data_IF_439801923802
#
_entry.id   IF_439801923802
#
_cell.length_a   1.000
_cell.length_b   1.000
_cell.length_c   1.000
_cell.angle_alpha   90.00
_cell.angle_beta   90.00
_cell.angle_gamma   90.00
#
_symmetry.space_group_name_H-M   'P 1'
#
loop_
_entity.id
_entity.type
_entity.pdbx_description
1 polymer ?
#
# COMPACT_ATOMS: atom_id res chain seq x y z
N UNK A 1 -2.94 -49.91 -6.94
CA UNK A 1 -2.98 -48.72 -7.57
C UNK A 1 -4.52 -48.19 -7.10
N UNK A 2 -4.31 -47.00 -6.12
CA UNK A 2 -5.63 -46.55 -6.07
C UNK A 2 -6.05 -45.67 -6.78
N UNK A 3 -7.37 -46.00 -7.29
CA UNK A 3 -7.99 -44.87 -8.30
C UNK A 3 -8.61 -43.38 -7.96
N UNK A 4 -7.91 -42.98 -6.72
CA UNK A 4 -8.24 -41.25 -5.76
C UNK A 4 -7.50 -40.82 -7.13
N UNK A 5 -8.22 -40.43 -8.26
CA UNK A 5 -7.75 -38.74 -8.75
C UNK A 5 -6.99 -37.78 -7.69
N UNK A 6 -6.12 -37.33 -8.63
CA UNK A 6 -5.14 -36.32 -7.88
C UNK A 6 -6.19 -35.74 -7.41
N UNK A 7 -6.28 -34.84 -6.25
CA UNK A 7 -6.89 -33.79 -5.53
C UNK A 7 -6.43 -32.37 -5.87
N UNK A 8 -7.12 -31.61 -6.73
CA UNK A 8 -6.83 -30.17 -7.47
C UNK A 8 -7.13 -29.36 -5.80
N UNK A 9 -5.76 -29.15 -5.31
CA UNK A 9 -5.58 -28.56 -4.60
C UNK A 9 -5.21 -26.76 -4.89
N UNK A 10 -6.60 -25.98 -5.27
CA UNK A 10 -6.55 -24.57 -6.02
C UNK A 10 -5.65 -23.25 -4.86
N UNK A 11 -6.05 -23.85 -3.70
CA UNK A 11 -5.17 -23.13 -2.65
C UNK A 11 -3.87 -23.58 -2.89
N UNK A 12 -3.22 -24.17 -2.92
CA UNK A 12 -2.00 -24.81 -2.85
C UNK A 12 -1.36 -24.40 -4.18
N UNK A 13 -2.18 -24.65 -5.18
CA UNK A 13 -1.37 -23.89 -6.46
C UNK A 13 -1.55 -22.53 -6.56
N UNK A 14 -2.07 -21.80 -5.65
CA UNK A 14 -2.09 -19.85 -5.83
C UNK A 14 -1.06 -19.65 -5.05
N UNK A 15 -0.73 -20.54 -4.13
CA UNK A 15 0.33 -20.02 -2.82
C UNK A 15 1.84 -20.32 -3.69
N UNK A 16 2.01 -21.40 -4.47
CA UNK A 16 3.03 -21.85 -5.12
C UNK A 16 3.52 -20.69 -6.42
N UNK A 17 1.99 -20.55 -6.83
CA UNK A 17 2.47 -19.35 -8.20
C UNK A 17 2.85 -17.83 -7.23
N UNK A 18 2.15 -17.74 -6.02
CA UNK A 18 2.57 -16.84 -5.53
C UNK A 18 3.98 -16.39 -5.17
N UNK A 19 4.77 -17.59 -4.62
CA UNK A 19 6.01 -17.74 -4.23
C UNK A 19 6.87 -17.70 -6.08
N UNK A 20 6.61 -18.50 -7.29
CA UNK A 20 7.17 -18.05 -8.20
C UNK A 20 7.46 -16.60 -8.33
N UNK A 21 6.17 -15.60 -8.92
CA UNK A 21 5.53 -14.66 -9.17
C UNK A 21 6.82 -13.85 -8.09
N UNK A 22 6.96 -13.72 -6.67
CA UNK A 22 7.73 -12.97 -5.64
C UNK A 22 9.23 -12.98 -6.31
N UNK A 23 9.85 -14.52 -7.37
CA UNK A 23 11.00 -14.18 -7.30
C UNK A 23 11.53 -13.94 -9.05
N UNK A 24 10.24 -13.25 -9.62
CA UNK A 24 10.30 -12.92 -10.64
C UNK A 24 11.14 -11.52 -11.03
N UNK A 25 12.40 -11.10 -11.91
CA UNK A 25 12.63 -9.05 -11.66
C UNK A 25 11.42 -8.59 -11.94
N UNK A 26 11.54 -7.35 -11.75
CA UNK A 26 10.53 -6.48 -12.03
C UNK A 26 9.93 -6.55 -13.89
N UNK A 27 11.33 -6.30 -15.14
CA UNK A 27 11.09 -6.83 -16.01
C UNK A 27 10.67 -7.98 -16.68
N UNK A 28 10.70 -9.11 -15.85
CA UNK A 28 10.14 -10.30 -16.46
C UNK A 28 8.42 -10.42 -16.04
N UNK A 29 8.46 -9.70 -14.65
CA UNK A 29 6.74 -9.37 -14.28
C UNK A 29 6.19 -8.73 -14.98
N UNK A 30 6.90 -7.69 -15.21
CA UNK A 30 5.99 -6.02 -15.64
C UNK A 30 5.76 -6.63 -17.75
N UNK A 31 6.53 -7.60 -17.78
CA UNK A 31 6.33 -7.84 -19.59
C UNK A 31 5.28 -9.16 -19.08
N UNK A 32 5.17 -10.19 -18.33
CA UNK A 32 4.33 -11.68 -18.17
C UNK A 32 3.03 -10.68 -17.87
N UNK A 33 2.71 -9.66 -16.77
CA UNK A 33 1.87 -8.61 -16.78
C UNK A 33 0.88 -8.62 -17.93
N UNK A 34 1.62 -7.54 -18.78
CA UNK A 34 1.38 -7.14 -19.76
C UNK A 34 0.50 -7.90 -20.91
N UNK A 35 1.08 -9.11 -21.13
CA UNK A 35 0.97 -10.12 -21.95
C UNK A 35 -0.56 -10.34 -21.71
N UNK A 36 -0.88 -10.98 -20.26
CA UNK A 36 -1.83 -11.46 -19.53
C UNK A 36 -2.75 -10.56 -20.22
N UNK A 37 -2.64 -9.23 -19.05
CA UNK A 37 -3.35 -8.49 -19.69
C UNK A 37 -3.81 -8.02 -20.85
N UNK A 38 -3.50 -7.54 -21.69
CA UNK A 38 -3.68 -7.50 -23.34
C UNK A 38 -4.89 -8.67 -23.92
N UNK A 39 -4.67 -10.01 -23.25
CA UNK A 39 -5.34 -11.09 -23.71
C UNK A 39 -6.80 -11.34 -22.10
N UNK A 40 -6.90 -10.70 -21.22
CA UNK A 40 -7.80 -11.48 -20.54
C UNK A 40 -8.17 -10.05 -19.31
N UNK A 41 -7.14 -8.89 -19.28
CA UNK A 41 -7.80 -7.55 -18.18
C UNK A 41 -7.54 -6.44 -18.68
N UNK A 42 -8.76 -5.93 -19.81
CA UNK A 42 -8.79 -4.21 -20.29
C UNK A 42 -8.14 -3.32 -19.56
N UNK A 43 -8.45 -3.65 -18.21
CA UNK A 43 -8.57 -2.57 -16.78
C UNK A 43 -7.55 -2.71 -16.58
N UNK A 44 -6.65 -3.42 -16.21
CA UNK A 44 -4.98 -3.73 -15.98
C UNK A 44 -3.91 -3.06 -17.20
N UNK A 45 -4.62 -3.37 -18.29
CA UNK A 45 -3.81 -3.28 -20.13
C UNK A 45 -4.06 -1.88 -20.06
N UNK A 46 -5.08 -0.88 -19.86
CA UNK A 46 -4.83 0.59 -19.99
C UNK A 46 -4.18 0.96 -18.97
N UNK A 47 -4.12 0.69 -17.27
CA UNK A 47 -3.07 1.16 -16.63
C UNK A 47 -1.85 0.74 -17.23
N UNK A 48 -1.45 0.08 -17.75
CA UNK A 48 0.12 -0.44 -17.96
C UNK A 48 0.39 0.31 -18.88
N UNK A 49 -0.57 0.31 -20.09
CA UNK A 49 -0.30 1.41 -21.48
C UNK A 49 -0.33 2.72 -21.10
N UNK A 50 -1.04 3.46 -20.16
CA UNK A 50 -0.54 4.76 -19.67
C UNK A 50 0.83 5.44 -19.46
N UNK A 51 1.54 4.73 -18.78
CA UNK A 51 2.77 4.67 -18.08
C UNK A 51 3.55 3.52 -17.88
N UNK A 52 4.17 2.75 -18.80
CA UNK A 52 4.72 1.17 -18.86
C UNK A 52 5.69 1.42 -17.67
N UNK A 53 6.63 2.78 -17.81
CA UNK A 53 8.02 2.36 -17.00
C UNK A 53 7.38 2.78 -15.78
N UNK A 54 6.24 3.57 -14.80
CA UNK A 54 5.69 3.56 -13.44
C UNK A 54 5.42 2.49 -13.46
N UNK A 55 4.52 1.41 -14.62
CA UNK A 55 4.64 -0.02 -13.94
C UNK A 55 5.50 -0.89 -13.62
N UNK A 56 6.43 -0.62 -14.57
CA UNK A 56 7.54 -1.20 -13.94
C UNK A 56 8.05 -1.04 -12.51
N UNK A 57 7.91 0.28 -12.53
CA UNK A 57 8.67 0.67 -10.78
C UNK A 57 8.11 0.58 -9.68
N UNK A 58 6.54 0.12 -9.95
CA UNK A 58 5.88 -0.46 -8.96
C UNK A 58 5.86 -2.19 -8.95
N UNK A 59 5.96 -2.67 -10.17
CA UNK A 59 6.32 -3.87 -9.82
C UNK A 59 7.91 -4.18 -9.48
N UNK A 60 8.71 -3.52 -9.19
CA UNK A 60 9.72 -3.13 -8.36
C UNK A 60 9.66 -3.36 -6.88
N UNK A 61 8.53 -2.88 -6.31
CA UNK A 61 8.24 -2.64 -4.89
C UNK A 61 8.97 -3.97 -4.09
N UNK A 62 9.81 -3.61 -3.04
CA UNK A 62 9.95 -4.63 -2.23
C UNK A 62 10.58 -6.05 -3.11
N UNK A 63 10.97 -5.96 -4.40
CA UNK A 63 11.31 -7.01 -5.26
C UNK A 63 12.99 -7.62 -5.17
N UNK A 64 13.42 -6.70 -4.91
CA UNK A 64 15.05 -7.27 -5.16
C UNK A 64 15.63 -7.18 -3.74
N UNK A 65 15.10 -8.09 -2.77
CA UNK A 65 15.21 -8.61 -1.26
C UNK A 65 16.04 -10.04 -1.21
N UNK A 66 16.25 -10.53 -0.14
CA UNK A 66 16.38 -11.75 -0.19
C UNK A 66 15.00 -12.75 0.37
N UNK A 67 13.90 -12.05 1.07
CA UNK A 67 13.10 -12.24 0.88
C UNK A 67 11.63 -11.35 0.21
N UNK A 68 11.75 -11.66 -0.94
CA UNK A 68 10.73 -10.47 -1.73
C UNK A 68 9.55 -10.52 -1.43
N UNK A 69 8.61 -9.80 -1.02
CA UNK A 69 7.35 -9.31 -0.97
C UNK A 69 6.49 -10.39 -1.58
N UNK A 70 5.20 -10.75 -1.35
CA UNK A 70 4.83 -11.66 -1.94
C UNK A 70 3.01 -11.08 -1.92
N UNK A 71 3.06 -10.00 -2.92
CA UNK A 71 1.66 -9.46 -2.96
C UNK A 71 0.80 -9.89 -4.09
N UNK A 72 0.85 -10.72 -5.00
CA UNK A 72 0.25 -10.99 -5.69
C UNK A 72 0.14 -12.60 -5.83
N UNK A 73 -1.12 -13.35 -6.12
CA UNK A 73 -1.07 -14.57 -6.04
C UNK A 73 -0.70 -15.55 -7.81
N UNK A 74 -1.96 -14.08 -8.44
CA UNK A 74 -1.84 -14.57 -10.02
C UNK A 74 -1.79 -12.69 -10.40
N UNK A 75 -1.91 -13.19 -11.94
CA UNK A 75 -1.89 -11.98 -12.41
C UNK A 75 -2.86 -11.14 -12.28
N UNK A 76 -4.18 -11.75 -12.66
CA UNK A 76 -5.42 -11.11 -12.32
C UNK A 76 -5.51 -10.08 -10.41
N UNK A 77 -4.74 -10.63 -9.90
CA UNK A 77 -4.76 -9.72 -8.69
C UNK A 77 -4.02 -8.47 -9.00
N UNK A 78 -3.29 -8.01 -10.16
CA UNK A 78 -2.37 -6.66 -9.83
C UNK A 78 -3.35 -5.47 -9.96
N UNK A 79 -4.00 -5.65 -10.99
CA UNK A 79 -5.20 -4.44 -10.98
C UNK A 79 -5.31 -4.01 -9.80
N UNK A 80 -6.22 -4.71 -8.78
CA UNK A 80 -7.06 -4.50 -7.64
C UNK A 80 -5.73 -3.61 -6.41
N UNK A 81 -4.50 -4.26 -6.75
CA UNK A 81 -3.41 -4.06 -5.55
C UNK A 81 -2.62 -2.40 -5.95
N UNK A 82 -2.89 -2.27 -7.40
CA UNK A 82 -2.47 -1.10 -7.84
C UNK A 82 -2.81 0.37 -8.18
N UNK A 83 -4.17 0.23 -8.79
CA UNK A 83 -4.97 0.60 -9.14
C UNK A 83 -4.92 2.17 -8.82
N UNK A 84 -4.61 1.86 -7.47
CA UNK A 84 -4.48 3.69 -6.97
C UNK A 84 -3.84 4.73 -7.45
N UNK A 85 -2.25 3.83 -7.86
CA UNK A 85 -1.53 4.99 -8.75
C UNK A 85 -1.57 5.22 -9.85
N UNK A 86 -3.12 4.95 -10.16
CA UNK A 86 -3.41 6.21 -11.11
C UNK A 86 -4.14 7.43 -10.95
N UNK A 87 -4.08 8.27 -11.24
CA UNK A 87 -4.31 9.56 -9.94
C UNK A 87 -6.11 10.10 -10.50
N UNK A 88 -6.33 9.41 -11.63
CA UNK A 88 -7.97 9.22 -12.42
C UNK A 88 -8.93 8.41 -11.60
N UNK A 89 -8.06 6.99 -11.32
CA UNK A 89 -8.55 5.58 -10.82
C UNK A 89 -8.56 6.37 -9.16
N UNK A 90 -7.59 6.95 -8.57
CA UNK A 90 -8.13 7.16 -7.39
C UNK A 90 -8.85 8.29 -6.55
N UNK A 91 -8.92 9.25 -7.83
CA UNK A 91 -9.84 10.18 -7.29
C UNK A 91 -11.01 9.39 -7.60
N UNK A 92 -11.28 8.71 -8.32
CA UNK A 92 -13.08 7.82 -8.64
C UNK A 92 -12.99 6.94 -7.42
N UNK A 93 -11.76 6.04 -6.87
CA UNK A 93 -12.30 5.27 -5.67
C UNK A 93 -12.18 6.25 -3.96
N UNK A 94 -11.86 7.47 -4.65
CA UNK A 94 -11.85 8.18 -2.94
C UNK A 94 -12.80 8.97 -2.97
N UNK A 95 -13.83 9.26 -4.17
CA UNK A 95 -15.48 9.69 -4.11
C UNK A 95 -16.42 8.55 -3.72
N UNK A 96 -16.13 7.19 -3.68
CA UNK A 96 -17.11 6.46 -4.03
C UNK A 96 -16.82 5.29 -2.80
N UNK A 97 -15.28 5.53 -2.06
CA UNK A 97 -15.35 4.57 -0.62
C UNK A 97 -15.53 5.13 0.44
N UNK A 98 -15.93 5.19 1.71
CA UNK A 98 -15.13 5.23 2.43
C UNK A 98 -14.36 4.48 3.25
N UNK A 99 -13.72 5.73 3.76
CA UNK A 99 -12.78 5.88 4.22
C UNK A 99 -12.06 5.03 5.28
N UNK A 100 -11.36 3.65 5.38
CA UNK A 100 -11.71 2.96 6.32
C UNK A 100 -10.39 3.45 7.90
N UNK A 101 -10.91 4.18 8.45
CA UNK A 101 -9.52 4.94 9.76
C UNK A 101 -10.48 4.47 10.31
N UNK A 102 -9.71 3.91 11.42
CA UNK A 102 -9.97 3.72 12.90
C UNK A 102 -11.18 4.42 13.37
N UNK A 103 -12.29 3.79 14.44
CA UNK A 103 -13.09 4.76 14.46
C UNK A 103 -12.97 5.27 16.10
N UNK A 104 -11.96 4.76 16.75
CA UNK A 104 -11.43 4.55 18.25
C UNK A 104 -10.43 6.03 18.34
N UNK A 105 -10.06 6.70 17.10
CA UNK A 105 -9.05 7.33 17.11
C UNK A 105 -9.93 8.57 17.10
N UNK A 106 -9.58 9.43 17.90
CA UNK A 106 -10.46 11.03 17.54
C UNK A 106 -9.70 11.46 15.93
N UNK A 107 -11.01 12.30 15.20
CA UNK A 107 -10.74 12.69 13.95
C UNK A 107 -9.66 13.65 13.81
N UNK A 108 -10.04 14.31 15.03
CA UNK A 108 -8.45 15.87 15.15
C UNK A 108 -7.24 15.12 15.49
N UNK A 109 -7.30 14.36 16.02
CA UNK A 109 -5.58 13.50 16.15
C UNK A 109 -5.15 12.86 14.64
N UNK A 110 -6.11 12.52 14.04
CA UNK A 110 -5.76 11.69 12.29
C UNK A 110 -5.47 12.86 11.35
N UNK A 111 -6.31 14.32 11.81
CA UNK A 111 -5.64 15.32 11.03
C UNK A 111 -4.60 16.07 11.59
N UNK A 112 -4.26 15.81 12.61
CA UNK A 112 -2.94 16.94 12.76
C UNK A 112 -1.97 16.00 12.53
N UNK A 113 -2.43 14.59 12.75
CA UNK A 113 -0.97 13.40 12.29
C UNK A 113 -0.57 13.15 10.68
N UNK A 114 -1.98 13.99 9.57
CA UNK A 114 -1.99 14.13 8.71
C UNK A 114 -1.06 14.98 8.05
N UNK A 115 -1.03 16.42 8.61
CA UNK A 115 -0.83 17.98 8.23
C UNK A 115 0.27 17.80 8.44
N UNK A 116 1.09 17.43 9.93
CA UNK A 116 2.57 17.34 10.01
C UNK A 116 3.16 16.26 9.47
N UNK A 117 2.24 15.27 9.35
CA UNK A 117 3.11 14.19 8.09
C UNK A 117 3.66 15.16 6.55
N UNK A 118 2.60 15.60 6.66
CA UNK A 118 2.44 16.30 5.28
C UNK A 118 3.63 17.50 4.83
N UNK A 119 3.58 18.00 5.79
CA UNK A 119 4.78 19.33 6.73
C UNK A 119 6.34 18.72 6.16
N UNK A 120 6.34 17.50 7.09
CA UNK A 120 7.79 17.20 7.32
C UNK A 120 8.20 15.98 6.33
N UNK A 121 7.12 16.37 5.20
CA UNK A 121 7.63 15.08 4.22
C UNK A 121 8.65 15.51 3.63
N UNK A 122 9.66 14.36 3.54
CA UNK A 122 11.41 13.87 2.85
C UNK A 122 11.17 12.47 2.34
N UNK A 123 11.18 12.40 0.65
CA UNK A 123 11.16 11.44 -0.08
C UNK A 123 12.78 11.09 -0.21
N UNK A 124 13.56 11.58 -0.14
CA UNK A 124 14.84 11.69 -0.29
C UNK A 124 16.09 11.35 0.50
N UNK A 125 15.39 10.66 1.57
CA UNK A 125 16.12 9.79 2.59
C UNK A 125 15.55 8.22 2.89
N UNK A 126 16.50 7.59 3.45
CA UNK A 126 16.59 5.91 3.42
C UNK A 126 15.07 5.75 4.23
N UNK A 127 14.58 4.22 4.15
CA UNK A 127 13.21 3.98 4.14
C UNK A 127 13.38 3.93 5.96
N UNK A 128 14.35 3.92 6.36
CA UNK A 128 14.43 3.29 8.03
C UNK A 128 14.22 4.48 8.67
N UNK A 129 15.19 5.82 8.05
CA UNK A 129 14.85 7.28 8.68
C UNK A 129 13.77 7.94 8.61
N UNK A 130 12.84 7.73 7.76
CA UNK A 130 11.36 7.89 6.94
C UNK A 130 10.63 7.36 8.57
N UNK A 131 10.84 5.69 8.45
CA UNK A 131 10.17 5.32 9.59
C UNK A 131 10.16 5.67 11.03
N UNK A 132 11.58 6.19 11.02
CA UNK A 132 11.92 6.73 12.68
C UNK A 132 11.18 8.00 12.72
N UNK A 133 11.32 9.10 11.71
CA UNK A 133 10.34 10.16 11.55
C UNK A 133 9.30 9.75 11.90
N UNK A 134 8.69 8.76 11.58
CA UNK A 134 7.26 8.57 11.50
C UNK A 134 6.94 8.29 12.95
N UNK A 135 7.79 7.28 13.84
CA UNK A 135 7.38 6.61 15.12
C UNK A 135 8.07 7.85 15.90
N UNK A 136 8.20 9.22 15.69
CA UNK A 136 8.79 10.07 16.59
C UNK A 136 7.93 10.91 16.68
N UNK A 137 7.22 11.76 15.07
CA UNK A 137 5.35 12.01 15.13
C UNK A 137 4.33 10.73 15.71
N UNK A 138 4.25 9.96 15.59
CA UNK A 138 3.49 9.27 16.49
C UNK A 138 3.46 9.44 17.82
N UNK A 139 5.16 8.86 18.19
CA UNK A 139 4.82 9.45 19.80
C UNK A 139 4.63 11.06 20.17
N UNK A 140 4.75 12.16 19.42
CA UNK A 140 4.46 13.34 19.91
C UNK A 140 2.89 13.36 19.97
N UNK A 141 2.14 12.27 19.66
CA UNK A 141 0.89 11.94 19.80
C UNK A 141 0.51 11.08 20.36
N UNK A 142 0.71 10.51 21.56
CA UNK A 142 0.56 9.28 22.17
C UNK A 142 0.19 7.85 21.50
N UNK A 143 0.87 8.10 20.69
CA UNK A 143 1.59 6.67 20.06
C UNK A 143 2.62 5.59 20.42
N UNK A 144 2.36 4.36 20.72
CA UNK A 144 3.82 3.62 20.66
C UNK A 144 4.53 3.39 20.21
N UNK A 145 5.86 3.50 19.92
CA UNK A 145 7.14 3.23 18.87
C UNK A 145 7.06 2.11 18.72
N UNK A 146 6.20 1.11 19.01
CA UNK A 146 5.95 -0.30 18.21
C UNK A 146 5.04 -0.86 18.69
N UNK A 147 4.17 -1.95 17.90
CA UNK A 147 2.86 -3.04 18.87
C UNK A 147 3.60 -3.33 20.02
N UNK A 148 5.00 -3.98 20.06
CA UNK A 148 5.16 -4.69 21.32
C UNK A 148 4.88 -4.14 22.58
N UNK A 149 5.82 -2.34 22.37
CA UNK A 149 5.45 -1.26 23.18
C UNK A 149 4.04 -0.77 23.98
N UNK A 150 2.95 -1.31 22.86
CA UNK A 150 1.47 -0.75 23.00
C UNK A 150 0.86 -2.03 23.74
N UNK A 151 1.11 -3.12 23.61
CA UNK A 151 0.94 -4.21 24.02
C UNK A 151 1.06 -4.68 25.70
N UNK A 152 2.13 -3.96 25.80
CA UNK A 152 2.70 -3.69 27.49
C UNK A 152 1.69 -3.01 28.19
N UNK A 153 1.08 -1.82 27.39
CA UNK A 153 0.65 -0.56 28.55
C UNK A 153 -0.37 0.05 27.42
N UNK A 154 -1.50 -0.71 27.23
CA UNK A 154 -2.77 -0.38 25.88
C UNK A 154 -3.54 0.95 26.81
N UNK A 155 -3.23 1.20 28.03
CA UNK A 155 -3.87 2.29 29.21
C UNK A 155 -3.34 3.80 28.83
N UNK A 156 -1.73 3.55 28.49
CA UNK A 156 -1.49 4.39 27.87
C UNK A 156 -1.49 5.35 26.47
N UNK A 157 -1.53 4.88 25.89
CA UNK A 157 -1.03 5.01 24.30
C UNK A 157 -2.85 4.95 23.77
N UNK A 158 -2.99 5.53 22.27
CA UNK A 158 -3.74 5.73 22.02
C UNK A 158 -4.04 3.91 20.70
N UNK A 159 -2.56 4.12 20.33
CA UNK A 159 -2.30 3.22 19.32
C UNK A 159 -1.02 3.10 19.07
N UNK A 160 -0.30 2.52 18.34
CA UNK A 160 1.30 2.42 18.11
C UNK A 160 1.40 2.77 16.10
N UNK A 161 2.55 2.81 16.13
CA UNK A 161 3.30 3.37 14.86
C UNK A 161 2.56 2.87 13.58
N UNK A 162 2.05 1.79 13.70
CA UNK A 162 1.38 0.75 12.78
C UNK A 162 -0.20 1.36 12.04
N UNK A 163 -0.43 2.25 13.26
CA UNK A 163 -1.81 2.68 13.03
C UNK A 163 -1.36 4.14 12.39
N UNK A 164 -0.62 5.29 12.73
CA UNK A 164 -0.25 5.80 12.59
C UNK A 164 0.45 5.77 10.93
N UNK A 165 1.22 4.81 10.10
CA UNK A 165 1.34 4.59 9.18
C UNK A 165 0.04 4.03 8.08
N UNK A 166 -0.83 3.17 9.00
CA UNK A 166 -2.20 3.28 8.32
C UNK A 166 -3.24 4.32 8.05
N UNK A 167 -2.98 5.27 8.76
CA UNK A 167 -3.89 6.27 8.44
C UNK A 167 -2.84 6.82 7.42
N UNK A 168 -1.79 7.41 7.25
CA UNK A 168 -0.80 7.58 6.15
C UNK A 168 -1.50 6.76 4.71
N UNK A 169 -1.59 5.35 4.87
CA UNK A 169 -1.93 4.76 3.60
C UNK A 169 -3.18 4.67 3.19
N UNK A 170 -4.14 5.19 4.07
CA UNK A 170 -5.51 5.13 3.71
C UNK A 170 -5.62 6.50 3.11
N UNK A 171 -5.05 7.62 3.62
CA UNK A 171 -5.45 8.76 2.90
C UNK A 171 -4.48 8.59 1.81
N UNK A 172 -3.57 7.80 1.14
CA UNK A 172 -2.92 7.75 -0.05
C UNK A 172 -3.84 6.47 -1.06
N UNK A 173 -4.31 5.31 -1.06
CA UNK A 173 -4.54 4.62 -1.06
C UNK A 173 -6.40 4.36 -1.35
N UNK A 174 -6.79 4.85 -0.23
CA UNK A 174 -7.94 4.22 0.21
C UNK A 174 -8.29 3.34 0.92
N UNK A 175 -7.48 2.60 1.41
CA UNK A 175 -6.91 1.28 1.67
C UNK A 175 -6.25 1.15 2.66
N UNK A 176 -6.56 0.21 3.64
CA UNK A 176 -5.98 -0.55 4.83
C UNK A 176 -4.38 -1.31 4.52
N UNK A 177 -4.46 -2.05 3.06
CA UNK A 177 -3.59 -2.33 2.57
C UNK A 177 -3.03 -1.85 1.07
N UNK A 178 -1.62 -2.09 1.30
CA UNK A 178 -1.35 -1.43 -0.15
C UNK A 178 0.38 -2.08 -0.10
N UNK A 179 1.25 -1.64 -1.24
CA UNK A 179 2.30 -2.46 -1.54
C UNK A 179 3.16 -1.58 -0.46
N UNK A 180 4.46 -1.32 -0.23
CA UNK A 180 5.50 -0.62 0.88
C UNK A 180 5.37 1.01 0.90
N UNK A 181 4.85 1.29 1.99
CA UNK A 181 4.22 2.75 2.04
C UNK A 181 5.13 3.72 1.51
N UNK A 182 6.33 3.59 1.74
CA UNK A 182 7.58 4.77 2.06
C UNK A 182 8.10 4.51 0.16
N UNK A 183 8.01 3.30 -0.96
CA UNK A 183 8.30 3.06 -1.88
C UNK A 183 7.01 3.56 -2.83
N UNK A 184 6.26 3.26 -2.41
CA UNK A 184 4.52 3.88 -2.92
C UNK A 184 4.61 5.20 -3.06
N UNK A 185 4.84 6.25 -2.15
CA UNK A 185 5.22 7.62 -1.94
C UNK A 185 5.99 8.08 -2.91
N UNK A 186 7.27 7.51 -3.01
CA UNK A 186 8.52 7.67 -4.27
C UNK A 186 7.78 7.16 -5.71
N UNK A 187 7.07 6.70 -5.44
CA UNK A 187 6.91 6.53 -7.01
C UNK A 187 5.80 7.41 -7.13
N UNK A 188 4.56 7.79 -6.29
CA UNK A 188 3.32 9.17 -6.59
C UNK A 188 4.27 10.20 -7.11
N UNK A 189 5.42 10.45 -6.00
CA UNK A 189 5.82 12.13 -5.67
C UNK A 189 5.54 12.74 -4.79
N UNK A 190 6.47 13.82 -4.59
CA UNK A 190 5.67 14.70 -3.09
C UNK A 190 4.30 15.12 -3.49
N UNK A 191 4.06 15.78 -4.49
CA UNK A 191 3.18 17.02 -5.25
C UNK A 191 1.97 15.92 -5.05
N UNK A 192 1.97 14.87 -5.75
CA UNK A 192 0.52 13.68 -5.58
C UNK A 192 0.18 13.29 -4.28
N UNK A 193 1.22 13.08 -3.22
CA UNK A 193 1.08 12.61 -2.08
C UNK A 193 0.50 13.65 -1.32
N UNK A 194 1.12 14.89 -1.33
CA UNK A 194 0.43 16.14 -0.74
C UNK A 194 -0.78 16.11 -1.16
N UNK A 195 -1.44 16.56 -2.35
CA UNK A 195 -2.52 16.45 -2.47
C UNK A 195 -3.70 15.48 -2.23
N UNK A 196 -3.26 14.42 -2.30
CA UNK A 196 -4.38 13.32 -1.42
C UNK A 196 -4.15 13.18 -0.32
N UNK A 197 -3.73 13.83 0.73
CA UNK A 197 -3.49 14.15 1.76
C UNK A 197 -4.38 15.14 1.78
N UNK A 198 -4.51 16.23 1.71
CA UNK A 198 -5.43 17.66 1.61
C UNK A 198 -6.51 17.29 0.69
N UNK A 199 -6.89 16.67 0.28
CA UNK A 199 -8.41 15.66 -0.22
C UNK A 199 -8.68 14.96 1.03
N UNK A 200 -8.00 14.45 1.49
CA UNK A 200 -8.35 13.41 2.76
C UNK A 200 -9.32 14.55 3.78
N UNK A 201 -8.21 15.51 3.97
CA UNK A 201 -8.45 16.46 4.98
C UNK A 201 -9.61 17.80 5.10
N UNK A 202 -10.25 17.71 3.48
CA UNK A 202 -11.26 18.33 3.31
C UNK A 202 -12.36 17.20 3.06
N UNK A 203 -12.29 16.31 3.46
CA UNK A 203 -13.20 14.95 3.11
C UNK A 203 -13.95 15.07 4.78
N UNK A 204 -15.66 15.11 4.26
CA UNK A 204 -16.21 14.50 4.96
C UNK A 204 -16.13 13.73 6.20
N UNK A 205 -15.18 12.68 5.80
CA UNK A 205 -14.93 11.85 6.78
C UNK A 205 -14.07 12.35 8.17
N UNK A 206 -13.40 13.39 7.94
CA UNK A 206 -13.06 14.05 8.40
C UNK A 206 -13.10 15.55 9.38
N UNK A 207 -14.44 15.55 8.61
CA UNK A 207 -15.25 16.53 9.13
C UNK A 207 -15.65 16.98 10.17
#
# INVERSE_FOLDING_TARGET
MSLDGALFDLPKLRNISKDVLSYLDAPTISKNATEYAQKYDPKLYNLISKDPAKFEKIMNIERNQEHPRKDYDVYSDIYEKIKFFDCDIYDELFENTELPFNPFIDKNIIKTILVEFKDSLNLDQEESSWFDSLKNLGAKHGFALSFKEYKKDKEHFIGHVGDVAEMVRIALTTSKNSPNLFQSMKILGKEEVSRRIDKTLNSKVLA
#
